data_IF_692748723472
#
_entry.id   IF_692748723472
#
_cell.length_a   1.000
_cell.length_b   1.000
_cell.length_c   1.000
_cell.angle_alpha   90.00
_cell.angle_beta   90.00
_cell.angle_gamma   90.00
#
_symmetry.space_group_name_H-M   'P 1'
#
loop_
_entity.id
_entity.type
_entity.pdbx_description
1 polymer ?
#
# COMPACT_ATOMS: atom_id res chain seq x y z
N UNK A 1 -3.45 12.29 76.54
CA UNK A 1 -2.85 11.08 76.38
C UNK A 1 -3.87 10.10 75.79
N UNK A 2 -3.98 9.11 75.29
CA UNK A 2 -3.10 8.76 73.85
C UNK A 2 -3.42 8.23 73.26
N UNK A 3 -3.79 8.32 71.73
CA UNK A 3 -3.14 7.98 70.65
C UNK A 3 -4.17 6.79 70.33
N UNK A 4 -4.97 7.48 68.60
CA UNK A 4 -4.65 6.48 67.25
C UNK A 4 -5.87 5.41 67.27
N UNK A 5 -6.41 5.17 65.74
CA UNK A 5 -6.01 5.28 64.70
C UNK A 5 -7.22 5.34 64.04
N UNK A 6 -7.09 5.59 62.42
CA UNK A 6 -7.39 5.03 60.95
C UNK A 6 -8.68 4.29 60.63
N UNK A 7 -9.02 4.52 59.39
CA UNK A 7 -8.68 4.54 58.32
C UNK A 7 -9.99 4.99 57.21
N UNK A 8 -9.48 5.88 56.57
CA UNK A 8 -9.46 5.91 54.45
C UNK A 8 -10.77 5.28 54.29
N UNK A 9 -11.60 6.25 53.14
CA UNK A 9 -12.59 5.54 51.94
C UNK A 9 -12.22 7.09 50.95
N UNK A 10 -11.11 7.34 50.59
CA UNK A 10 -11.04 7.73 48.87
C UNK A 10 -12.23 7.06 48.00
N UNK A 11 -12.75 7.82 47.85
CA UNK A 11 -13.68 7.18 46.58
C UNK A 11 -12.65 7.75 44.98
N UNK A 12 -11.71 6.97 44.76
CA UNK A 12 -10.88 7.63 43.51
C UNK A 12 -11.64 6.39 42.56
N UNK A 13 -12.60 7.39 42.11
CA UNK A 13 -13.49 6.53 40.66
C UNK A 13 -12.30 7.27 39.76
N UNK A 14 -10.95 6.49 39.67
CA UNK A 14 -10.08 6.33 38.36
C UNK A 14 -10.66 6.28 37.47
N UNK A 15 -11.70 6.97 36.83
CA UNK A 15 -12.17 6.78 35.00
C UNK A 15 -10.40 6.09 34.64
N UNK A 16 -9.97 5.73 34.44
CA UNK A 16 -9.06 5.09 33.61
C UNK A 16 -9.91 5.23 31.96
N UNK A 17 -9.37 6.32 31.89
CA UNK A 17 -9.50 6.93 30.18
C UNK A 17 -8.41 5.67 29.58
N UNK A 18 -9.46 4.70 28.86
CA UNK A 18 -8.63 3.90 27.52
C UNK A 18 -7.62 4.38 27.15
N UNK A 19 -6.45 4.54 27.05
CA UNK A 19 -5.23 5.00 26.93
C UNK A 19 -5.44 3.54 25.63
N UNK A 20 -5.59 4.48 24.65
CA UNK A 20 -6.00 3.42 23.21
C UNK A 20 -4.57 2.86 22.80
N UNK A 21 -4.91 1.48 23.47
CA UNK A 21 -3.38 0.53 22.56
C UNK A 21 -3.90 0.55 20.90
N UNK A 22 -2.77 0.94 20.59
CA UNK A 22 -3.36 0.62 19.11
C UNK A 22 -3.30 -0.53 19.15
N UNK A 23 -4.52 -1.28 17.79
CA UNK A 23 -4.08 -2.94 17.95
C UNK A 23 -4.19 -3.34 16.75
N UNK A 24 -3.55 -4.15 16.30
CA UNK A 24 -3.43 -4.84 15.24
C UNK A 24 -4.93 -5.10 14.28
N UNK A 25 -4.58 -4.89 12.74
CA UNK A 25 -5.98 -5.35 12.47
C UNK A 25 -6.36 -6.93 12.54
N UNK A 26 -7.88 -6.94 13.07
CA UNK A 26 -8.25 -8.44 12.78
C UNK A 26 -9.15 -8.35 11.15
N UNK A 27 -8.07 -9.64 10.40
CA UNK A 27 -8.21 -9.67 8.86
C UNK A 27 -8.72 -11.15 8.52
N UNK A 28 -9.95 -11.16 7.76
CA UNK A 28 -10.46 -12.66 7.46
C UNK A 28 -10.02 -12.67 6.00
N UNK A 29 -9.34 -13.39 5.17
CA UNK A 29 -8.90 -12.76 3.92
C UNK A 29 -9.85 -13.81 2.95
N UNK A 30 -10.92 -13.96 3.28
CA UNK A 30 -11.58 -14.74 2.54
C UNK A 30 -13.59 -14.19 3.00
N UNK A 31 -13.33 -13.37 4.02
CA UNK A 31 -14.33 -12.92 4.53
C UNK A 31 -15.66 -13.83 5.11
N UNK A 32 -15.43 -15.01 5.16
CA UNK A 32 -16.51 -16.45 5.11
C UNK A 32 -16.20 -16.96 6.81
N UNK A 33 -15.20 -16.71 7.29
CA UNK A 33 -14.62 -16.76 8.64
C UNK A 33 -14.14 -18.42 9.00
N UNK A 34 -14.75 -18.96 7.91
CA UNK A 34 -14.01 -20.62 8.18
C UNK A 34 -12.97 -21.18 7.33
N UNK A 35 -12.50 -20.79 6.47
CA UNK A 35 -11.03 -21.59 5.97
C UNK A 35 -9.95 -20.99 5.64
N UNK A 36 -9.68 -19.53 6.05
CA UNK A 36 -8.67 -18.83 6.14
C UNK A 36 -8.48 -18.31 7.95
N UNK A 37 -10.21 -18.20 8.29
CA UNK A 37 -10.15 -17.71 9.68
C UNK A 37 -9.68 -16.50 9.81
N UNK A 38 -9.46 -15.75 11.44
CA UNK A 38 -9.86 -14.43 11.23
C UNK A 38 -8.29 -14.32 12.00
N UNK A 39 -7.03 -13.89 11.52
CA UNK A 39 -5.85 -13.11 12.01
C UNK A 39 -5.85 -12.06 12.60
N UNK A 40 -4.78 -11.85 13.25
CA UNK A 40 -4.41 -10.39 13.94
C UNK A 40 -3.13 -10.09 12.93
N UNK A 41 -3.01 -8.57 12.05
CA UNK A 41 -2.26 -8.48 11.38
C UNK A 41 -1.94 -6.88 11.56
N UNK A 42 -0.39 -6.56 11.30
CA UNK A 42 -0.42 -5.02 11.27
C UNK A 42 0.59 -4.53 9.76
N UNK A 43 0.46 -5.80 8.89
CA UNK A 43 0.84 -5.42 7.53
C UNK A 43 0.01 -6.23 6.88
N UNK A 44 0.25 -6.25 5.36
CA UNK A 44 -0.65 -6.58 4.23
C UNK A 44 0.93 -6.45 3.39
N UNK A 45 1.46 -7.78 3.01
CA UNK A 45 2.37 -8.17 2.36
C UNK A 45 1.52 -8.53 0.63
N UNK A 46 2.33 -7.46 0.18
CA UNK A 46 2.21 -7.73 -2.00
C UNK A 46 2.75 -8.45 -2.75
N UNK A 47 2.74 -9.16 -3.62
CA UNK A 47 3.71 -9.70 -4.85
C UNK A 47 4.30 -8.93 -4.85
N UNK A 48 5.70 -8.76 -5.44
CA UNK A 48 6.12 -8.35 -6.32
C UNK A 48 5.54 -7.37 -7.91
N UNK A 49 5.44 -6.72 -8.04
CA UNK A 49 4.49 -5.99 -8.96
C UNK A 49 5.43 -5.14 -9.91
N UNK A 50 4.14 -4.48 -11.14
CA UNK A 50 4.52 -3.36 -11.77
C UNK A 50 3.89 -1.85 -11.68
N UNK A 51 4.33 -0.66 -11.71
CA UNK A 51 3.84 0.51 -11.55
C UNK A 51 4.01 1.29 -13.00
N UNK A 52 3.03 1.93 -13.75
CA UNK A 52 3.45 2.84 -14.89
C UNK A 52 2.97 4.00 -13.67
N UNK A 53 4.10 4.94 -14.40
CA UNK A 53 3.87 6.88 -15.13
C UNK A 53 3.53 6.75 -16.24
N UNK A 54 2.28 7.10 -16.64
CA UNK A 54 1.75 7.15 -17.76
C UNK A 54 2.35 8.72 -18.05
N UNK A 55 2.20 9.05 -18.89
CA UNK A 55 3.15 10.54 -19.79
C UNK A 55 4.07 11.00 -18.90
N UNK A 56 5.21 10.22 -17.93
CA UNK A 56 5.92 10.32 -17.02
C UNK A 56 7.14 10.39 -17.41
N UNK A 57 7.78 9.74 -18.73
CA UNK A 57 8.78 10.42 -19.92
C UNK A 57 8.65 11.68 -20.25
N UNK A 58 7.33 12.07 -21.10
CA UNK A 58 7.34 13.37 -21.90
C UNK A 58 7.09 14.36 -20.35
N UNK A 59 6.56 14.70 -18.90
CA UNK A 59 6.45 15.40 -18.16
C UNK A 59 7.81 15.50 -17.63
N UNK A 60 8.94 14.85 -17.48
CA UNK A 60 10.44 15.13 -17.27
C UNK A 60 10.83 15.66 -18.56
N UNK A 61 10.67 15.45 -19.78
CA UNK A 61 11.16 16.48 -21.24
C UNK A 61 10.69 17.41 -21.12
N UNK A 62 9.20 17.99 -20.12
CA UNK A 62 8.47 19.01 -20.92
C UNK A 62 9.62 19.80 -19.17
N UNK A 63 9.68 19.58 -18.18
CA UNK A 63 10.44 20.23 -17.23
C UNK A 63 11.58 20.43 -17.48
N UNK A 64 12.41 19.52 -18.09
CA UNK A 64 13.60 20.28 -18.52
C UNK A 64 13.47 21.18 -19.51
N UNK A 65 12.77 20.82 -20.76
CA UNK A 65 12.43 22.09 -21.52
C UNK A 65 12.36 23.24 -21.17
N UNK A 66 10.88 23.64 -20.08
CA UNK A 66 10.51 24.75 -19.27
C UNK A 66 12.01 25.48 -18.94
N UNK A 67 12.48 24.81 -18.10
CA UNK A 67 14.00 25.12 -17.64
C UNK A 67 14.89 25.91 -18.54
N UNK A 68 15.21 24.71 -19.70
CA UNK A 68 16.15 25.54 -21.05
C UNK A 68 15.31 27.01 -21.85
N UNK A 69 13.92 27.18 -21.86
CA UNK A 69 13.74 27.55 -22.95
C UNK A 69 12.69 28.47 -22.32
N UNK A 70 12.43 28.81 -20.94
CA UNK A 70 11.79 29.83 -20.08
C UNK A 70 9.60 29.43 -20.86
N UNK A 71 9.85 28.24 -21.26
CA UNK A 71 8.07 27.81 -21.46
C UNK A 71 7.28 26.98 -20.10
N UNK A 72 5.99 27.34 -20.58
CA UNK A 72 5.03 26.41 -19.67
C UNK A 72 4.21 25.19 -19.78
N UNK A 73 4.82 24.57 -20.11
CA UNK A 73 4.44 23.14 -20.84
C UNK A 73 4.02 22.11 -19.30
N UNK A 74 3.35 21.83 -20.11
CA UNK A 74 2.55 20.49 -18.60
C UNK A 74 3.50 19.64 -17.83
N UNK A 75 4.06 19.65 -16.61
CA UNK A 75 4.47 18.36 -15.87
C UNK A 75 4.19 17.80 -15.02
N UNK A 76 2.47 17.59 -15.16
CA UNK A 76 1.93 16.68 -14.97
C UNK A 76 1.70 15.09 -15.33
N UNK A 77 1.55 14.12 -14.63
CA UNK A 77 1.39 12.55 -14.61
C UNK A 77 0.87 11.73 -13.74
N UNK A 78 0.45 10.54 -13.93
CA UNK A 78 -0.48 9.93 -13.38
C UNK A 78 0.29 8.76 -13.02
N UNK A 79 0.24 7.93 -12.22
CA UNK A 79 1.00 6.76 -11.50
C UNK A 79 -0.72 6.05 -11.36
N UNK A 80 -0.10 4.77 -12.09
CA UNK A 80 -0.92 3.15 -11.47
C UNK A 80 -0.28 1.63 -11.29
N UNK A 81 -0.76 1.36 -10.49
CA UNK A 81 0.14 0.20 -9.95
C UNK A 81 -1.13 -1.16 -9.75
N UNK A 82 -0.89 -2.01 -9.91
CA UNK A 82 -1.89 -3.40 -9.19
C UNK A 82 -1.12 -4.37 -8.26
N UNK A 83 -0.88 -4.49 -7.85
CA UNK A 83 -0.36 -5.82 -6.71
C UNK A 83 -1.28 -7.14 -6.24
N UNK A 84 -0.79 -8.30 -6.39
CA UNK A 84 -1.31 -9.45 -5.16
C UNK A 84 -0.93 -9.35 -3.96
N UNK A 85 -2.12 -10.12 -3.07
CA UNK A 85 -1.61 -9.67 -1.64
C UNK A 85 -0.77 -11.14 -1.59
N UNK A 86 0.37 -11.07 -0.87
CA UNK A 86 1.14 -12.13 -0.75
C UNK A 86 0.46 -13.09 0.74
N UNK A 87 0.57 -12.15 1.71
CA UNK A 87 0.90 -12.89 3.08
C UNK A 87 0.44 -11.24 3.93
N UNK A 88 -0.18 -11.73 4.73
CA UNK A 88 -0.64 -10.88 6.37
C UNK A 88 0.28 -11.01 7.17
N UNK A 89 0.43 -10.19 7.64
CA UNK A 89 1.89 -10.16 8.87
C UNK A 89 1.39 -9.75 10.07
N UNK A 90 2.29 -10.17 11.11
CA UNK A 90 1.95 -9.39 12.20
C UNK A 90 3.92 -9.62 13.04
N UNK A 91 4.08 -8.35 13.39
CA UNK A 91 5.59 -8.40 13.81
C UNK A 91 6.57 -9.21 13.22
N UNK A 92 6.40 -8.99 11.99
CA UNK A 92 7.46 -9.80 10.23
C UNK A 92 6.93 -11.29 10.33
N UNK A 93 6.00 -11.44 11.27
CA UNK A 93 5.53 -12.71 11.40
C UNK A 93 4.60 -13.20 10.16
N UNK A 94 4.55 -14.09 9.17
CA UNK A 94 3.32 -14.37 8.45
C UNK A 94 2.68 -15.11 9.16
N UNK A 95 1.03 -14.48 9.25
CA UNK A 95 -0.06 -15.21 10.10
C UNK A 95 -0.49 -16.20 9.04
N UNK A 96 -0.95 -15.22 7.90
CA UNK A 96 -1.34 -16.01 6.61
C UNK A 96 -0.73 -15.94 5.00
N UNK A 97 -0.79 -17.08 4.31
CA UNK A 97 -0.30 -16.73 3.13
C UNK A 97 -1.44 -16.79 2.25
N UNK A 98 -2.09 -16.10 1.20
CA UNK A 98 -2.67 -15.93 0.28
C UNK A 98 -2.81 -17.30 -1.01
N UNK A 99 -3.47 -18.06 -1.25
CA UNK A 99 -3.55 -18.90 -1.94
C UNK A 99 -4.75 -19.90 -3.00
N UNK A 100 -4.29 -20.37 -4.39
CA UNK A 100 -4.60 -21.54 -4.65
C UNK A 100 -6.53 -21.61 -4.84
N UNK A 101 -7.87 -20.82 -4.09
CA UNK A 101 -8.93 -20.87 -4.45
C UNK A 101 -9.39 -19.29 -4.26
N UNK A 102 -8.51 -18.31 -4.05
CA UNK A 102 -9.13 -17.11 -4.00
C UNK A 102 -7.71 -16.28 -3.85
N UNK A 103 -8.38 -15.08 -4.53
CA UNK A 103 -7.03 -13.76 -4.39
C UNK A 103 -7.45 -12.66 -3.98
N UNK A 104 -6.94 -11.61 -3.19
CA UNK A 104 -6.87 -10.17 -2.94
C UNK A 104 -6.06 -9.35 -3.95
N UNK A 105 -6.35 -8.66 -4.42
CA UNK A 105 -5.53 -7.56 -5.19
C UNK A 105 -5.65 -6.25 -5.33
N UNK A 106 -4.82 -5.17 -5.16
CA UNK A 106 -5.22 -3.88 -5.06
C UNK A 106 -4.97 -3.23 -5.92
N UNK A 107 -5.77 -2.16 -6.39
CA UNK A 107 -5.30 -1.53 -7.36
C UNK A 107 -4.75 0.28 -6.40
N UNK A 108 -3.83 1.08 -6.99
CA UNK A 108 -3.65 2.24 -6.61
C UNK A 108 -3.53 3.06 -8.14
N UNK A 109 -3.77 4.29 -7.94
CA UNK A 109 -3.45 5.64 -8.80
C UNK A 109 -3.83 7.03 -8.27
N UNK A 110 -2.42 7.71 -8.66
CA UNK A 110 -2.63 9.65 -8.11
C UNK A 110 -2.09 10.09 -9.52
N UNK A 111 -2.38 11.35 -9.28
CA UNK A 111 -1.86 12.57 -10.13
C UNK A 111 -0.55 12.82 -9.33
N UNK A 112 0.70 13.44 -10.09
CA UNK A 112 2.32 13.57 -9.61
C UNK A 112 2.57 14.95 -10.86
N UNK A 113 3.12 15.77 -10.14
CA UNK A 113 4.15 16.43 -10.94
C UNK A 113 5.67 16.55 -11.09
N UNK A 114 6.44 16.23 -11.92
CA UNK A 114 8.02 17.02 -11.79
C UNK A 114 7.94 18.03 -10.68
N UNK A 115 8.80 17.72 -10.10
CA UNK A 115 9.24 18.85 -9.18
C UNK A 115 11.00 19.12 -9.05
N UNK A 116 11.78 18.45 -10.27
CA UNK A 116 13.17 18.42 -10.25
C UNK A 116 13.54 17.41 -10.60
N UNK A 117 14.28 18.06 -12.28
CA UNK A 117 15.00 16.49 -13.32
C UNK A 117 16.08 16.84 -13.78
N UNK A 118 17.27 16.58 -14.34
CA UNK A 118 18.56 16.44 -14.33
C UNK A 118 18.56 15.72 -15.47
N UNK A 119 19.03 15.98 -16.65
CA UNK A 119 19.16 14.93 -18.06
C UNK A 119 20.48 14.06 -17.38
N UNK A 120 21.65 15.16 -17.07
CA UNK A 120 22.71 14.92 -16.87
C UNK A 120 23.29 13.63 -16.14
N UNK A 121 22.32 13.64 -14.97
CA UNK A 121 22.45 12.85 -13.80
C UNK A 121 21.47 11.80 -13.64
N UNK A 122 20.36 12.02 -14.95
CA UNK A 122 19.39 11.33 -14.64
C UNK A 122 18.10 11.10 -13.12
N UNK A 123 18.49 12.08 -12.39
CA UNK A 123 18.19 12.50 -11.55
C UNK A 123 16.41 13.00 -11.77
N UNK A 124 15.32 12.21 -11.32
CA UNK A 124 14.20 13.53 -11.15
C UNK A 124 13.63 12.99 -9.73
N UNK A 125 12.53 14.04 -9.32
CA UNK A 125 11.78 14.38 -8.19
C UNK A 125 10.17 14.57 -8.51
N UNK A 126 9.60 14.25 -7.82
CA UNK A 126 8.27 14.19 -8.05
C UNK A 126 7.30 14.26 -6.74
N UNK A 127 5.84 15.10 -6.79
CA UNK A 127 5.55 15.42 -5.99
C UNK A 127 3.76 15.13 -6.00
N UNK A 128 2.88 14.62 -5.36
CA UNK A 128 1.64 14.13 -5.35
C UNK A 128 0.56 15.98 -5.83
N UNK A 129 -0.18 15.81 -6.33
CA UNK A 129 -0.48 17.29 -6.85
C UNK A 129 -2.04 16.76 -7.00
N UNK A 130 -3.32 17.89 -7.04
CA UNK A 130 -5.15 17.72 -7.04
C UNK A 130 -4.33 17.11 -8.37
N UNK A 131 -5.89 15.72 -8.20
CA UNK A 131 -6.07 15.53 -9.30
C UNK A 131 -6.80 13.73 -9.26
N UNK A 132 -7.17 12.88 -10.01
CA UNK A 132 -7.21 11.62 -10.15
C UNK A 132 -6.70 10.98 -8.69
N UNK A 133 -7.22 10.07 -8.34
CA UNK A 133 -6.55 9.24 -7.18
C UNK A 133 -7.91 8.52 -6.22
N UNK A 134 -7.08 7.34 -6.27
CA UNK A 134 -7.86 6.08 -5.95
C UNK A 134 -7.25 4.71 -5.22
N UNK A 135 -7.45 4.31 -4.40
CA UNK A 135 -7.03 2.86 -4.17
C UNK A 135 -8.38 1.92 -3.72
N UNK A 136 -7.97 0.67 -4.28
CA UNK A 136 -9.56 -0.17 -4.13
C UNK A 136 -8.49 -1.65 -3.99
N UNK A 137 -9.26 -2.37 -3.08
CA UNK A 137 -9.02 -3.59 -3.01
C UNK A 137 -10.15 -4.38 -3.15
N UNK A 138 -9.52 -5.67 -4.19
CA UNK A 138 -10.67 -6.75 -4.33
C UNK A 138 -10.48 -8.16 -3.82
N UNK A 139 -11.52 -8.62 -3.83
CA UNK A 139 -11.28 -10.45 -3.50
C UNK A 139 -12.12 -11.11 -4.54
N UNK A 140 -11.79 -12.14 -5.13
CA UNK A 140 -11.97 -12.63 -5.84
C UNK A 140 -12.15 -14.26 -5.60
N UNK A 141 -12.82 -14.78 -5.94
CA UNK A 141 -13.06 -16.27 -5.99
C UNK A 141 -12.76 -17.42 -6.89
N UNK A 142 -11.66 -16.71 -8.05
CA UNK A 142 -11.44 -17.23 -9.01
C UNK A 142 -10.49 -16.80 -9.67
N UNK A 143 -9.15 -17.32 -8.59
CA UNK A 143 -7.55 -16.47 -9.03
C UNK A 143 -7.37 -16.59 -10.65
N UNK A 144 -7.65 -15.42 -11.32
CA UNK A 144 -6.70 -15.15 -12.51
C UNK A 144 -6.02 -13.75 -12.75
N UNK A 145 -5.66 -12.80 -11.87
CA UNK A 145 -4.74 -12.15 -11.76
C UNK A 145 -3.78 -12.51 -12.11
N UNK A 146 -2.94 -11.85 -13.22
CA UNK A 146 -1.64 -11.84 -14.19
C UNK A 146 -1.04 -11.20 -14.55
N UNK A 147 0.03 -10.56 -13.44
CA UNK A 147 1.12 -9.33 -13.64
C UNK A 147 1.39 -9.53 -14.91
N UNK A 148 2.10 -10.25 -16.17
CA UNK A 148 2.33 -9.85 -17.65
C UNK A 148 1.22 -9.45 -18.31
N UNK A 149 -0.04 -10.00 -18.35
CA UNK A 149 -1.17 -8.98 -19.03
C UNK A 149 -1.62 -7.96 -18.65
N UNK A 150 -1.82 -7.72 -17.10
CA UNK A 150 -2.20 -7.17 -16.39
C UNK A 150 -3.99 -7.00 -16.43
N UNK A 151 -4.24 -8.67 -16.27
CA UNK A 151 -6.01 -8.61 -16.55
C UNK A 151 -5.83 -9.30 -14.92
N UNK A 152 -7.38 -10.10 -14.44
CA UNK A 152 -7.54 -10.00 -13.11
C UNK A 152 -7.39 -9.45 -12.40
N UNK A 153 -7.39 -8.14 -12.06
CA UNK A 153 -7.06 -7.21 -10.89
C UNK A 153 -8.06 -6.56 -10.29
N UNK A 154 -9.39 -6.20 -11.03
CA UNK A 154 -10.63 -5.69 -10.56
C UNK A 154 -11.73 -6.09 -11.03
N UNK A 155 -12.05 -7.46 -10.86
CA UNK A 155 -13.39 -8.47 -11.75
C UNK A 155 -13.79 -8.89 -10.28
N UNK A 156 -13.03 -9.10 -9.14
CA UNK A 156 -13.67 -9.12 -7.77
C UNK A 156 -14.64 -8.32 -7.64
N UNK A 157 -15.04 -8.73 -5.62
CA UNK A 157 -15.80 -8.05 -4.91
C UNK A 157 -14.64 -6.94 -4.35
N UNK A 158 -15.31 -5.17 -4.67
CA UNK A 158 -14.99 -4.63 -3.54
C UNK A 158 -14.64 -4.69 -2.00
N UNK A 159 -13.52 -4.92 -1.30
CA UNK A 159 -13.51 -5.35 -0.27
C UNK A 159 -12.78 -3.58 0.91
N UNK A 160 -12.98 -3.21 -0.11
CA UNK A 160 -11.84 -1.74 0.33
C UNK A 160 -11.85 -0.59 -0.99
N UNK A 161 -11.98 0.19 -0.24
CA UNK A 161 -11.90 1.65 -1.41
C UNK A 161 -11.81 3.07 -0.53
N UNK A 162 -10.73 3.80 -1.26
CA UNK A 162 -10.51 5.09 -0.77
C UNK A 162 -9.91 6.04 -1.65
N UNK A 163 -9.49 6.93 -1.34
CA UNK A 163 -8.60 8.38 -1.79
C UNK A 163 -7.04 8.27 -1.30
N UNK A 164 -6.26 8.37 -2.03
CA UNK A 164 -5.26 8.53 -1.26
C UNK A 164 -4.08 10.09 -1.45
N UNK A 165 -3.14 10.30 -0.39
CA UNK A 165 -2.21 11.18 -0.15
C UNK A 165 -1.04 10.47 -0.36
N UNK A 166 -0.19 11.12 -1.34
CA UNK A 166 1.25 10.30 -1.09
C UNK A 166 2.15 11.60 -1.18
N UNK A 167 2.95 10.90 -0.67
CA UNK A 167 4.28 11.68 -0.40
C UNK A 167 5.27 11.52 -1.52
N UNK A 168 6.48 13.22 -1.80
CA UNK A 168 7.28 12.81 -2.71
C UNK A 168 7.89 11.71 -2.47
N UNK A 169 8.80 11.52 -4.47
CA UNK A 169 9.62 10.46 -4.54
C UNK A 169 10.60 10.54 -5.48
N UNK A 170 11.61 10.25 -5.74
CA UNK A 170 12.45 10.16 -6.66
C UNK A 170 12.82 8.85 -7.64
N UNK A 171 13.31 9.05 -8.48
CA UNK A 171 14.58 8.02 -9.62
C UNK A 171 15.57 8.86 -10.16
N UNK A 172 16.32 7.54 -9.98
CA UNK A 172 17.63 7.74 -10.80
C UNK A 172 17.52 6.73 -12.06
N UNK A 173 17.77 7.48 -13.38
CA UNK A 173 17.88 6.13 -14.25
C UNK A 173 19.66 6.46 -14.89
N UNK A 174 20.34 5.75 -15.42
CA UNK A 174 21.16 5.86 -16.02
C UNK A 174 21.10 5.95 -17.69
N UNK A 175 20.85 7.58 -17.84
CA UNK A 175 20.84 8.17 -19.00
C UNK A 175 21.86 8.29 -20.32
N UNK A 176 23.18 7.86 -20.02
CA UNK A 176 23.93 7.69 -21.01
C UNK A 176 24.70 6.93 -22.21
N UNK A 177 23.22 5.83 -22.15
CA UNK A 177 22.80 4.88 -23.66
C UNK A 177 22.69 3.37 -23.04
N UNK A 178 23.91 3.07 -22.30
CA UNK A 178 23.80 1.55 -21.68
C UNK A 178 22.02 1.34 -22.05
N UNK A 179 21.38 0.37 -22.55
CA UNK A 179 20.72 -0.37 -21.79
C UNK A 179 20.79 -1.78 -21.57
N UNK A 180 19.67 -2.31 -21.26
CA UNK A 180 19.77 -4.23 -20.71
C UNK A 180 18.10 -4.26 -21.21
N UNK A 181 18.04 -5.54 -21.33
CA UNK A 181 16.73 -6.34 -21.42
C UNK A 181 15.75 -5.59 -20.48
N UNK A 182 14.51 -5.39 -20.65
CA UNK A 182 13.53 -4.76 -19.94
C UNK A 182 13.15 -5.47 -18.80
N UNK A 183 12.66 -7.29 -19.35
CA UNK A 183 12.13 -7.80 -18.33
C UNK A 183 13.82 -9.34 -17.95
N UNK A 184 14.08 -9.33 -16.87
CA UNK A 184 14.92 -10.41 -16.39
C UNK A 184 14.41 -10.93 -15.58
N UNK A 185 13.06 -11.19 -14.87
CA UNK A 185 12.42 -12.11 -14.54
C UNK A 185 12.81 -13.55 -14.84
N UNK A 186 12.50 -14.57 -13.73
CA UNK A 186 12.68 -15.68 -13.79
C UNK A 186 12.24 -16.60 -14.67
N UNK A 187 11.37 -16.08 -15.20
CA UNK A 187 10.41 -16.85 -16.88
C UNK A 187 11.02 -16.21 -17.94
N UNK A 188 11.98 -15.43 -18.35
CA UNK A 188 12.08 -15.17 -19.54
C UNK A 188 12.03 -13.76 -19.81
N UNK A 189 12.53 -13.29 -21.06
CA UNK A 189 12.22 -11.61 -21.83
C UNK A 189 10.93 -12.04 -22.57
N UNK A 190 9.75 -12.07 -21.69
CA UNK A 190 8.29 -11.33 -22.32
C UNK A 190 7.61 -10.64 -22.92
N UNK A 191 8.68 -9.21 -23.06
CA UNK A 191 8.93 -8.27 -23.91
C UNK A 191 9.12 -8.53 -25.42
N UNK A 192 9.67 -9.29 -26.05
CA UNK A 192 10.69 -9.77 -27.10
C UNK A 192 11.50 -8.99 -27.50
N UNK A 193 12.72 -8.93 -26.51
CA UNK A 193 13.80 -7.87 -26.39
C UNK A 193 13.80 -6.32 -26.07
N UNK A 194 12.67 -6.04 -25.43
CA UNK A 194 12.23 -4.75 -25.00
C UNK A 194 13.75 -4.32 -24.37
N UNK A 195 13.89 -2.97 -24.46
CA UNK A 195 14.83 -3.06 -23.57
C UNK A 195 15.02 -1.46 -22.80
N UNK A 196 15.32 -1.72 -21.60
CA UNK A 196 15.77 -0.36 -20.68
C UNK A 196 16.75 0.51 -20.33
N UNK A 197 16.56 1.51 -19.52
CA UNK A 197 17.72 2.35 -18.93
C UNK A 197 17.64 1.11 -17.46
N UNK A 198 18.98 1.06 -16.98
CA UNK A 198 18.94 0.77 -15.33
C UNK A 198 18.82 2.02 -14.69
N UNK A 199 17.51 1.95 -13.66
CA UNK A 199 17.45 2.76 -12.94
C UNK A 199 17.00 2.42 -10.92
N UNK A 200 16.78 3.40 -10.26
CA UNK A 200 16.86 3.42 -9.27
C UNK A 200 15.53 3.96 -8.26
N UNK A 201 15.11 4.22 -7.22
CA UNK A 201 13.95 5.05 -6.90
C UNK A 201 13.43 4.95 -5.98
N UNK A 202 12.84 5.38 -5.13
CA UNK A 202 11.54 5.20 -4.52
C UNK A 202 10.42 6.47 -4.51
N UNK A 203 9.37 5.88 -3.94
CA UNK A 203 8.09 6.58 -3.33
C UNK A 203 8.28 6.65 -1.67
N UNK A 204 7.65 8.03 -1.63
CA UNK A 204 7.29 8.20 -0.15
C UNK A 204 5.77 7.09 -0.01
N UNK A 205 5.49 7.79 1.53
CA UNK A 205 4.25 7.08 2.14
C UNK A 205 2.91 7.12 1.02
N UNK A 206 2.22 6.29 0.80
CA UNK A 206 0.91 6.42 -0.10
C UNK A 206 -0.30 6.46 1.07
N UNK A 207 -1.08 7.35 1.91
CA UNK A 207 -1.85 6.86 2.79
C UNK A 207 -3.20 7.04 2.59
N UNK A 208 -4.21 6.12 2.77
CA UNK A 208 -5.63 6.30 1.96
C UNK A 208 -6.04 6.94 3.42
N UNK A 209 -7.07 7.78 2.67
CA UNK A 209 -8.18 8.59 3.64
C UNK A 209 -8.93 7.82 4.30
N UNK A 210 -9.08 7.73 5.86
CA UNK A 210 -9.96 7.16 6.59
C UNK A 210 -10.68 8.48 6.95
N UNK A 211 -11.98 8.18 7.90
CA UNK A 211 -12.45 6.47 6.53
C UNK A 211 -12.19 6.20 5.57
N UNK A 212 -12.21 5.08 5.19
CA UNK A 212 -12.13 4.59 3.79
C UNK A 212 -13.90 4.83 3.21
N UNK A 213 -14.05 5.21 2.05
CA UNK A 213 -15.37 4.91 1.41
C UNK A 213 -16.37 3.95 1.53
N UNK A 214 -15.24 2.92 1.44
CA UNK A 214 -15.63 0.95 1.15
C UNK A 214 -14.72 0.96 1.94
N UNK A 215 -15.08 -0.22 3.10
CA UNK A 215 -14.26 -1.13 4.09
C UNK A 215 -15.85 -2.49 4.32
N UNK A 216 -15.78 -3.48 4.06
CA UNK A 216 -16.33 -4.85 4.01
C UNK A 216 -15.65 -5.34 5.66
N UNK A 217 -16.87 -5.38 6.28
CA UNK A 217 -16.44 -5.76 7.82
C UNK A 217 -16.49 -7.34 7.91
N UNK A 218 -16.96 -8.07 6.56
CA UNK A 218 -16.36 -9.20 6.80
C UNK A 218 -15.08 -9.78 6.47
N UNK A 219 -14.37 -8.88 5.46
CA UNK A 219 -13.08 -8.46 5.79
C UNK A 219 -11.93 -8.23 6.74
N UNK A 220 -12.62 -6.85 7.23
CA UNK A 220 -12.45 -6.10 8.10
C UNK A 220 -12.71 -6.49 9.54
N UNK A 221 -12.31 -6.93 10.26
CA UNK A 221 -13.26 -7.39 12.01
C UNK A 221 -13.22 -6.24 12.69
N UNK A 222 -11.92 -5.94 13.07
CA UNK A 222 -11.86 -4.31 13.39
C UNK A 222 -11.54 -3.41 12.89
N UNK A 223 -12.96 -2.33 12.74
CA UNK A 223 -13.25 -0.99 12.70
C UNK A 223 -13.17 -0.51 13.79
N UNK A 224 -13.28 1.51 13.27
CA UNK A 224 -12.65 1.73 12.60
C UNK A 224 -10.97 1.08 12.46
N UNK A 225 -10.40 1.73 11.03
CA UNK A 225 -8.84 1.25 11.05
C UNK A 225 -8.36 2.93 11.31
N UNK A 226 -6.89 2.86 12.12
CA UNK A 226 -6.64 3.75 12.57
C UNK A 226 -5.63 4.62 11.27
N UNK A 227 -4.99 3.27 10.78
CA UNK A 227 -3.62 3.63 9.91
C UNK A 227 -4.41 2.76 8.77
N UNK A 228 -4.26 2.76 7.10
CA UNK A 228 -3.50 2.28 6.17
C UNK A 228 -2.85 2.67 5.05
N UNK A 229 -1.50 2.80 4.94
CA UNK A 229 -0.62 3.33 4.45
C UNK A 229 0.61 2.47 4.15
N UNK A 230 0.81 2.86 2.23
CA UNK A 230 1.64 2.02 1.59
C UNK A 230 2.41 2.06 1.51
N UNK A 231 3.85 1.41 2.06
CA UNK A 231 5.38 1.87 2.44
C UNK A 231 6.00 0.86 1.86
N UNK A 232 7.61 1.13 2.10
CA UNK A 232 8.65 0.68 1.34
C UNK A 232 8.47 0.42 -0.35
N UNK A 233 7.73 1.51 -0.92
CA UNK A 233 8.11 1.50 -2.19
C UNK A 233 8.97 1.80 -2.83
N UNK A 234 9.42 0.93 -3.70
CA UNK A 234 10.75 0.60 -4.60
C UNK A 234 10.78 0.78 -5.61
N UNK A 235 11.16 1.43 -6.61
CA UNK A 235 11.16 1.85 -7.89
C UNK A 235 12.39 0.70 -8.72
N UNK A 236 12.13 -0.11 -9.59
CA UNK A 236 13.40 -0.39 -10.25
C UNK A 236 13.23 -0.91 -11.47
N UNK A 237 14.36 -0.47 -12.28
CA UNK A 237 14.43 -1.14 -14.20
C UNK A 237 16.51 -1.79 -14.50
N UNK A 238 16.23 -2.80 -14.28
CA UNK A 238 15.05 -3.81 -15.16
C UNK A 238 14.16 -4.53 -13.91
N UNK A 239 13.47 -5.46 -14.36
CA UNK A 239 12.21 -6.25 -14.30
C UNK A 239 13.25 -7.33 -13.82
N UNK A 240 13.27 -7.78 -12.17
CA UNK A 240 13.89 -9.03 -11.86
C UNK A 240 13.41 -9.87 -10.97
N UNK A 241 11.97 -9.43 -10.64
CA UNK A 241 11.26 -10.35 -9.99
C UNK A 241 10.08 -10.39 -9.66
N UNK A 242 9.64 -9.84 -10.92
CA UNK A 242 7.94 -9.97 -11.95
C UNK A 242 7.84 -9.81 -13.22
N UNK A 243 7.38 -9.96 -13.91
CA UNK A 243 7.15 -9.55 -14.99
C UNK A 243 6.62 -7.62 -15.21
N UNK A 244 7.21 -7.49 -16.43
CA UNK A 244 6.36 -5.78 -16.79
C UNK A 244 5.23 -6.15 -17.27
N UNK A 245 4.39 -5.55 -16.34
CA UNK A 245 2.99 -5.68 -17.09
C UNK A 245 2.58 -4.74 -18.57
N UNK A 246 1.82 -5.60 -19.17
CA UNK A 246 1.53 -5.15 -20.50
C UNK A 246 -0.05 -4.47 -20.41
N UNK A 247 -0.65 -4.05 -19.71
CA UNK A 247 -1.94 -3.32 -19.36
C UNK A 247 -2.28 -3.02 -17.43
N UNK A 248 -2.58 -1.64 -17.63
CA UNK A 248 -2.83 -1.46 -16.31
C UNK A 248 -4.61 -0.33 -15.93
N UNK A 249 -4.80 -0.19 -15.11
CA UNK A 249 -5.91 0.09 -14.83
C UNK A 249 -6.19 1.50 -14.58
N UNK A 250 -6.90 2.54 -15.62
CA UNK A 250 -6.84 3.87 -15.10
C UNK A 250 -7.98 4.20 -14.17
N UNK A 251 -9.51 3.31 -14.55
CA UNK A 251 -10.36 3.47 -13.88
C UNK A 251 -10.92 2.13 -12.66
N UNK A 252 -11.40 2.07 -11.83
CA UNK A 252 -12.02 0.68 -11.00
C UNK A 252 -13.02 0.20 -11.55
N UNK A 253 -12.90 -1.20 -11.11
CA UNK A 253 -14.11 -2.28 -11.62
C UNK A 253 -14.34 -2.39 -13.04
N UNK A 254 -13.16 -2.40 -13.57
CA UNK A 254 -12.69 -2.95 -15.27
C UNK A 254 -13.08 -4.11 -15.03
N UNK A 255 -13.47 -4.76 -16.61
CA UNK A 255 -12.95 -6.47 -16.65
C UNK A 255 -11.84 -6.69 -17.32
N UNK A 256 -11.22 -5.55 -17.57
CA UNK A 256 -9.66 -5.86 -18.55
C UNK A 256 -8.91 -4.48 -18.54
N UNK A 257 -7.62 -4.28 -18.16
CA UNK A 257 -6.75 -3.24 -18.48
C UNK A 257 -7.69 -2.25 -19.79
N UNK A 258 -6.97 -0.87 -18.99
CA UNK A 258 -7.67 0.27 -20.20
C UNK A 258 -6.25 1.03 -20.51
N UNK A 259 -5.14 0.50 -19.70
CA UNK A 259 -3.94 1.64 -20.24
C UNK A 259 -2.91 0.43 -20.90
N UNK A 260 -2.63 0.35 -22.31
CA UNK A 260 -1.46 -0.02 -22.81
C UNK A 260 -0.03 1.05 -22.31
N UNK A 261 1.17 0.13 -22.26
CA UNK A 261 2.15 1.47 -21.89
C UNK A 261 2.63 1.64 -23.41
N UNK A 262 3.02 2.82 -23.70
CA UNK A 262 4.00 3.77 -24.61
C UNK A 262 5.22 3.79 -23.84
N UNK A 263 6.14 2.69 -24.15
CA UNK A 263 7.14 3.09 -23.39
C UNK A 263 8.43 3.22 -24.39
N UNK A 264 8.36 3.08 -25.54
CA UNK A 264 9.06 3.44 -27.06
C UNK A 264 10.00 2.52 -26.68
N UNK A 265 11.09 2.29 -27.65
CA UNK A 265 12.40 1.32 -28.05
C UNK A 265 13.34 1.34 -27.02
N UNK A 266 13.38 2.13 -25.76
CA UNK A 266 13.76 2.29 -24.53
C UNK A 266 13.38 2.78 -23.53
N UNK A 267 12.62 1.51 -22.58
CA UNK A 267 11.71 1.92 -21.60
C UNK A 267 12.96 3.29 -20.49
N UNK A 268 12.06 4.45 -20.40
CA UNK A 268 12.81 5.35 -19.79
C UNK A 268 14.31 6.34 -20.23
N UNK A 269 14.20 5.92 -21.25
CA UNK A 269 15.03 6.71 -22.20
C UNK A 269 14.86 8.16 -22.39
N UNK A 270 15.17 9.20 -22.07
CA UNK A 270 14.47 10.79 -22.52
C UNK A 270 14.93 11.11 -24.44
N UNK A 271 15.36 9.75 -25.02
CA UNK A 271 16.04 10.07 -26.68
C UNK A 271 15.29 9.22 -27.00
N UNK A 272 14.76 7.68 -26.96
CA UNK A 272 14.30 7.05 -27.35
C UNK A 272 13.13 6.33 -26.97
N UNK A 273 12.79 6.54 -25.53
CA UNK A 273 11.60 6.03 -25.01
C UNK A 273 10.20 6.83 -25.25
N UNK A 274 9.29 6.32 -24.95
CA UNK A 274 8.12 6.42 -25.05
C UNK A 274 7.70 7.62 -24.10
N UNK A 275 6.25 7.95 -24.30
CA UNK A 275 6.04 8.68 -23.07
C UNK A 275 5.55 8.79 -21.70
N UNK A 276 5.29 7.15 -21.81
CA UNK A 276 5.28 6.40 -20.26
C UNK A 276 6.63 6.05 -20.03
N UNK A 277 6.42 5.67 -18.43
CA UNK A 277 7.82 4.96 -18.10
C UNK A 277 7.28 3.71 -17.09
N UNK A 278 7.83 2.11 -17.03
CA UNK A 278 7.21 1.27 -16.32
C UNK A 278 8.39 0.67 -15.44
N UNK A 279 8.44 0.52 -14.02
CA UNK A 279 9.10 0.22 -13.27
C UNK A 279 8.56 -1.14 -12.43
N UNK A 280 9.52 -2.29 -11.66
CA UNK A 280 9.12 -3.10 -10.72
C UNK A 280 9.10 -2.26 -9.20
N UNK A 281 7.87 -3.05 -8.51
CA UNK A 281 7.98 -2.15 -7.17
C UNK A 281 7.36 -3.69 -6.47
N UNK A 282 7.90 -3.70 -4.93
CA UNK A 282 7.90 -4.21 -3.98
C UNK A 282 7.63 -3.66 -2.60
N UNK A 283 6.14 -3.49 -2.55
CA UNK A 283 5.66 -2.89 -1.41
C UNK A 283 4.81 -3.29 -0.40
N UNK A 284 4.51 -3.03 0.59
CA UNK A 284 3.58 -3.47 1.63
C UNK A 284 2.95 -2.27 2.40
N UNK A 285 1.55 -2.78 2.85
CA UNK A 285 0.33 -1.58 3.39
C UNK A 285 0.76 -1.98 4.66
N UNK A 286 0.99 -0.87 5.65
CA UNK A 286 0.90 -0.77 7.17
C UNK A 286 -0.24 -0.81 7.70
N UNK A 287 -0.77 -1.43 8.62
CA UNK A 287 -2.66 -1.84 9.07
C UNK A 287 -2.50 -1.69 10.60
N UNK A 288 -3.43 -0.53 10.94
CA UNK A 288 -4.00 -0.74 12.35
C UNK A 288 -5.41 -0.45 12.54
N UNK A 289 -5.70 -0.83 13.52
CA UNK A 289 -7.15 -0.48 13.96
C UNK A 289 -7.97 -0.24 15.13
N UNK A 290 -8.83 0.28 15.95
CA UNK A 290 -9.37 0.29 17.11
C UNK A 290 -9.18 -0.79 17.91
N UNK A 291 -8.79 -1.18 19.29
CA UNK A 291 -8.95 -2.51 19.71
C UNK A 291 -10.43 -2.79 20.13
N UNK A 292 -11.26 -4.20 20.18
CA UNK A 292 -12.22 -4.46 20.38
C UNK A 292 -12.54 -3.98 21.69
N UNK A 293 -13.77 -3.27 21.75
CA UNK A 293 -14.14 -2.52 23.32
C UNK A 293 -14.47 -3.54 24.54
N UNK A 294 -14.79 -4.80 23.61
CA UNK A 294 -15.36 -6.35 24.68
C UNK A 294 -13.99 -6.25 25.43
N UNK A 295 -12.49 -6.66 24.77
CA UNK A 295 -11.80 -7.59 25.54
C UNK A 295 -11.18 -6.26 26.56
N UNK A 296 -10.96 -4.75 26.27
CA UNK A 296 -10.74 -4.11 27.40
C UNK A 296 -12.26 -3.66 29.02
N UNK A 297 -12.96 -3.91 28.55
CA UNK A 297 -14.18 -4.42 29.83
C UNK A 297 -14.17 -5.54 30.22
N UNK A 298 -14.17 -6.94 29.96
CA UNK A 298 -13.87 -7.77 30.55
C UNK A 298 -12.48 -7.71 31.18
N UNK A 299 -11.11 -7.24 30.75
CA UNK A 299 -10.21 -7.07 31.39
C UNK A 299 -10.25 -6.28 32.84
N UNK A 300 -10.92 -4.73 32.44
CA UNK A 300 -11.61 -3.87 33.40
C UNK A 300 -12.74 -4.49 34.63
N UNK A 301 -13.00 -5.92 33.96
CA UNK A 301 -14.15 -6.39 35.24
C UNK A 301 -13.40 -7.36 35.96
N UNK A 302 -12.43 -8.50 35.27
CA UNK A 302 -11.70 -8.84 35.89
C UNK A 302 -10.43 -8.50 36.96
N UNK A 303 -10.14 -7.31 36.76
CA UNK A 303 -9.28 -6.52 37.45
C UNK A 303 -9.98 -5.96 38.84
N UNK A 304 -10.84 -5.65 38.41
CA UNK A 304 -12.53 -5.13 39.45
C UNK A 304 -12.66 -6.51 40.53
N UNK A 305 -12.75 -7.56 39.95
CA UNK A 305 -13.35 -8.45 40.66
C UNK A 305 -12.40 -8.78 41.31
N UNK A 306 -10.76 -9.17 40.99
CA UNK A 306 -9.78 -9.23 41.81
C UNK A 306 -9.40 -8.50 42.92
N UNK A 307 -9.39 -7.29 42.59
CA UNK A 307 -9.53 -6.07 43.51
C UNK A 307 -10.33 -6.18 44.82
N UNK A 308 -11.69 -6.55 44.47
CA UNK A 308 -12.54 -6.36 45.40
C UNK A 308 -12.61 -7.34 46.38
N UNK A 309 -11.78 -8.94 46.00
CA UNK A 309 -11.79 -10.16 46.20
C UNK A 309 -10.79 -9.78 47.29
N UNK A 310 -9.83 -9.50 46.72
CA UNK A 310 -8.12 -8.98 47.67
C UNK A 310 -8.81 -8.23 48.88
N UNK A 311 -9.17 -7.19 48.70
CA UNK A 311 -9.84 -6.54 49.77
C UNK A 311 -10.86 -7.35 50.73
N UNK A 312 -11.65 -7.61 50.56
CA UNK A 312 -12.33 -8.79 51.00
C UNK A 312 -11.72 -9.93 52.13
N UNK A 313 -10.69 -10.35 51.61
CA UNK A 313 -9.63 -10.77 52.65
C UNK A 313 -8.92 -10.12 53.45
N UNK A 314 -8.84 -9.03 52.96
CA UNK A 314 -7.55 -8.73 54.37
C UNK A 314 -8.25 -7.70 55.49
N UNK A 315 -10.09 -7.89 55.67
CA UNK A 315 -11.05 -7.65 56.36
C UNK A 315 -11.49 -9.05 57.28
N UNK A 316 -10.54 -9.60 56.86
CA UNK A 316 -11.32 -11.34 57.49
C UNK A 316 -9.87 -11.70 58.36
N UNK A 317 -8.81 -10.64 58.43
CA UNK A 317 -7.43 -11.44 59.75
C UNK A 317 -7.50 -10.39 61.10
#
# INVERSE_FOLDING_TARGET
MTKKNALSALVGLALAAPLGAQAALLFDPDGAGAAYGTYAIDLLDWSPTSIIAVGGNQAIQNYIYNATYGTSLDTTFTVYTMAKLSTGQLNSNNQFTMGGSSEITVLLGYTATVTFADATTGISTFAQVAGSNFVEMYYDDTPDADPLTGTGFSDGQVIFSSTVTAQNGFFSADQSGATTTLDQSANGDDWGGQQTVTGVGISGNVASVLPATVIDTTFFKSVPLLTFITTNISLNTPFTSVDPSQGYYSTTGLAAPDIAPNIGTVNGSLTSGGVDFIFSSDFNTSVNAVPEPASLALLGIGLGAIGTLANRRRKTK
#
